data_IF_145023457164
#
_entry.id   IF_145023457164
#
_cell.length_a   1.000
_cell.length_b   1.000
_cell.length_c   1.000
_cell.angle_alpha   90.00
_cell.angle_beta   90.00
_cell.angle_gamma   90.00
#
_symmetry.space_group_name_H-M   'P 1'
#
loop_
_entity.id
_entity.type
_entity.pdbx_description
1 polymer ?
#
# COMPACT_ATOMS: atom_id res chain seq x y z
N UNK A 1 -5.09 -9.46 -18.33
CA UNK A 1 -4.92 -9.74 -20.02
C UNK A 1 -3.89 -8.91 -21.02
N UNK A 2 -4.11 -7.94 -20.76
CA UNK A 2 -2.61 -7.14 -21.94
C UNK A 2 -1.36 -7.94 -21.74
N UNK A 3 -1.27 -8.02 -20.47
CA UNK A 3 0.57 -8.84 -20.14
C UNK A 3 0.53 -9.95 -20.82
N UNK A 4 -0.78 -10.83 -20.69
CA UNK A 4 -0.65 -12.17 -21.28
C UNK A 4 -0.58 -12.27 -22.38
N UNK A 5 -1.13 -11.30 -23.28
CA UNK A 5 -0.87 -11.00 -24.93
C UNK A 5 0.67 -10.61 -25.31
N UNK A 6 0.71 -9.80 -24.40
CA UNK A 6 2.52 -9.86 -24.80
C UNK A 6 3.09 -10.89 -24.49
N UNK A 7 2.99 -11.63 -23.49
CA UNK A 7 3.45 -12.68 -23.11
C UNK A 7 3.05 -14.06 -24.66
N UNK A 8 2.08 -14.40 -24.91
CA UNK A 8 2.11 -14.97 -26.03
C UNK A 8 2.64 -14.32 -27.33
N UNK A 9 2.46 -12.65 -27.67
CA UNK A 9 3.14 -12.54 -28.50
C UNK A 9 4.70 -12.73 -28.87
N UNK A 10 5.06 -12.82 -27.49
CA UNK A 10 6.61 -13.23 -27.07
C UNK A 10 7.20 -14.46 -27.78
N UNK A 11 5.98 -15.54 -28.05
CA UNK A 11 6.43 -16.44 -28.62
C UNK A 11 6.16 -17.35 -27.29
N UNK A 12 6.09 -17.29 -26.07
CA UNK A 12 5.78 -18.42 -25.29
C UNK A 12 5.06 -19.54 -25.19
N UNK A 13 5.75 -20.85 -25.00
CA UNK A 13 4.87 -22.25 -25.43
C UNK A 13 3.34 -21.97 -24.05
N UNK A 14 2.73 -22.41 -25.27
CA UNK A 14 1.30 -23.08 -24.48
C UNK A 14 1.82 -23.59 -23.08
N UNK A 15 0.79 -23.17 -22.05
CA UNK A 15 1.07 -24.03 -20.82
C UNK A 15 1.86 -23.28 -19.89
N UNK A 16 2.79 -22.60 -20.19
CA UNK A 16 3.62 -22.42 -19.56
C UNK A 16 3.26 -21.30 -18.81
N UNK A 17 2.98 -20.69 -19.28
CA UNK A 17 1.94 -19.20 -18.60
C UNK A 17 0.22 -19.10 -18.32
N UNK A 18 -0.58 -19.55 -17.19
CA UNK A 18 -2.25 -19.61 -17.38
C UNK A 18 -2.31 -18.37 -17.08
N UNK A 19 -3.69 -17.47 -17.13
CA UNK A 19 -4.27 -16.56 -16.71
C UNK A 19 -5.19 -17.14 -16.57
N UNK A 20 -6.15 -17.13 -15.21
CA UNK A 20 -6.72 -17.60 -14.67
C UNK A 20 -7.78 -16.20 -13.87
N UNK A 21 -8.83 -15.66 -13.84
CA UNK A 21 -9.20 -14.18 -14.03
C UNK A 21 -10.29 -14.98 -12.96
N UNK A 22 -10.62 -14.32 -11.67
CA UNK A 22 -11.79 -14.79 -10.49
C UNK A 22 -11.40 -13.82 -8.98
N UNK A 23 -11.97 -13.81 -8.60
CA UNK A 23 -12.30 -13.46 -7.13
C UNK A 23 -11.76 -14.25 -5.96
N UNK A 24 -12.10 -14.33 -4.74
CA UNK A 24 -11.71 -14.98 -3.52
C UNK A 24 -11.71 -16.86 -4.12
N UNK A 25 -13.01 -17.14 -4.60
CA UNK A 25 -13.39 -18.42 -4.82
C UNK A 25 -12.01 -19.25 -6.08
N UNK A 26 -11.98 -18.24 -7.01
CA UNK A 26 -10.65 -18.82 -7.66
C UNK A 26 -9.53 -18.94 -6.98
N UNK A 27 -8.96 -17.74 -6.24
CA UNK A 27 -7.58 -18.13 -5.58
C UNK A 27 -7.38 -19.11 -4.39
N UNK A 28 -8.87 -19.47 -3.79
CA UNK A 28 -9.02 -20.48 -2.98
C UNK A 28 -8.34 -22.00 -3.66
N UNK A 29 -9.55 -22.06 -4.79
CA UNK A 29 -9.55 -23.20 -5.78
C UNK A 29 -7.74 -23.50 -6.18
N UNK A 30 -7.27 -22.88 -6.48
CA UNK A 30 -5.91 -22.40 -7.01
C UNK A 30 -5.04 -22.70 -5.82
N UNK A 31 -4.83 -22.30 -4.42
CA UNK A 31 -4.04 -22.45 -3.10
C UNK A 31 -4.09 -24.14 -2.72
N UNK A 32 -5.82 -24.84 -3.28
CA UNK A 32 -6.02 -25.77 -2.53
C UNK A 32 -5.46 -26.93 -3.77
N UNK A 33 -5.14 -26.86 -5.24
CA UNK A 33 -4.34 -27.55 -5.90
C UNK A 33 -3.28 -28.46 -5.87
N UNK A 34 -3.91 -29.55 -5.92
CA UNK A 34 -2.59 -30.86 -5.62
C UNK A 34 -1.78 -30.42 -6.82
N UNK A 35 -1.88 -30.08 -7.78
CA UNK A 35 -0.76 -30.23 -8.26
C UNK A 35 0.38 -29.06 -9.19
N UNK A 36 0.10 -27.79 -7.84
CA UNK A 36 0.96 -26.70 -7.89
C UNK A 36 2.42 -27.00 -7.02
N UNK A 37 3.12 -26.63 -7.27
CA UNK A 37 4.89 -27.26 -6.56
C UNK A 37 5.16 -25.27 -5.70
N UNK A 38 4.60 -24.82 -5.78
CA UNK A 38 4.41 -23.21 -4.69
C UNK A 38 3.64 -22.69 -5.27
N UNK A 39 3.49 -21.30 -4.17
CA UNK A 39 2.55 -20.32 -4.57
C UNK A 39 3.59 -18.88 -4.21
N UNK A 40 3.94 -17.99 -4.66
CA UNK A 40 4.41 -16.65 -4.78
C UNK A 40 2.87 -15.65 -4.15
N UNK A 41 2.60 -15.11 -3.18
CA UNK A 41 1.62 -14.30 -2.81
C UNK A 41 1.60 -12.91 -2.41
N UNK A 42 1.19 -12.00 -3.02
CA UNK A 42 1.16 -10.42 -2.92
C UNK A 42 -0.16 -10.32 -2.51
N UNK A 43 0.42 -9.75 -0.96
CA UNK A 43 -1.83 -9.26 -0.55
C UNK A 43 -1.55 -9.30 1.00
N UNK A 44 -2.89 -8.95 1.56
CA UNK A 44 -3.14 -8.78 3.09
C UNK A 44 -2.23 -9.64 4.03
N UNK A 45 -2.57 -9.22 5.04
CA UNK A 45 -1.29 -9.93 5.92
C UNK A 45 -2.63 -11.50 6.26
N UNK A 46 -3.70 -10.74 6.70
CA UNK A 46 -4.39 -11.71 7.48
C UNK A 46 -4.53 -12.73 5.80
N UNK A 47 -4.55 -12.64 5.13
CA UNK A 47 -4.64 -13.96 3.81
C UNK A 47 -3.33 -14.75 3.72
N UNK A 48 -2.31 -13.92 4.10
CA UNK A 48 -0.86 -14.48 4.23
C UNK A 48 -0.78 -15.75 5.03
N UNK A 49 -1.52 -15.09 6.25
CA UNK A 49 -1.43 -16.07 7.61
C UNK A 49 -2.58 -17.72 7.00
N UNK A 50 -3.42 -17.07 6.91
CA UNK A 50 -4.64 -18.05 5.93
C UNK A 50 -3.62 -18.93 5.01
N UNK A 51 -2.81 -18.66 4.42
CA UNK A 51 -2.22 -19.36 3.22
C UNK A 51 -1.53 -20.36 4.15
N UNK A 52 -0.47 -19.41 5.22
CA UNK A 52 0.69 -20.35 6.03
C UNK A 52 -0.06 -21.31 6.55
N UNK A 53 -1.04 -21.19 7.17
CA UNK A 53 -1.91 -22.33 7.92
C UNK A 53 -2.55 -23.66 6.97
N UNK A 54 -2.28 -22.97 5.60
CA UNK A 54 -3.03 -24.10 4.50
C UNK A 54 -1.56 -25.00 4.25
N UNK A 55 -1.05 -24.51 4.32
CA UNK A 55 0.37 -25.06 3.79
C UNK A 55 1.31 -25.99 4.86
N UNK A 56 0.47 -25.83 6.17
CA UNK A 56 1.18 -26.36 6.88
C UNK A 56 1.24 -27.76 6.72
N UNK A 57 2.33 -28.84 6.99
CA UNK A 57 2.91 -29.84 6.85
C UNK A 57 2.96 -30.26 5.35
N UNK A 58 2.61 -29.30 4.22
CA UNK A 58 3.40 -29.59 3.02
C UNK A 58 4.82 -29.12 2.61
N UNK A 59 5.88 -29.23 2.97
CA UNK A 59 6.89 -28.82 3.32
C UNK A 59 8.01 -28.96 1.31
N UNK A 60 7.32 -29.50 0.52
CA UNK A 60 7.50 -29.94 -0.62
C UNK A 60 7.23 -28.86 -1.48
N UNK A 61 5.64 -28.09 -0.99
CA UNK A 61 5.56 -26.46 -1.46
C UNK A 61 6.39 -25.66 -1.24
N UNK A 62 6.58 -24.90 -2.09
CA UNK A 62 7.08 -23.62 -2.09
C UNK A 62 6.48 -22.85 -1.39
N UNK A 63 6.50 -21.59 -0.52
CA UNK A 63 5.47 -20.78 -0.15
C UNK A 63 6.04 -19.38 -0.18
N UNK A 64 5.94 -18.27 -0.47
CA UNK A 64 6.56 -17.07 -0.40
C UNK A 64 5.58 -15.76 -0.26
N UNK A 65 5.49 -15.03 0.93
CA UNK A 65 4.34 -14.65 1.47
C UNK A 65 4.90 -12.63 1.21
N UNK A 66 4.56 -12.28 0.75
CA UNK A 66 4.90 -10.62 0.29
C UNK A 66 3.37 -9.82 1.38
N UNK A 67 3.73 -9.61 2.35
CA UNK A 67 2.48 -9.10 3.12
C UNK A 67 2.54 -7.45 2.99
N UNK A 68 1.92 -7.00 3.99
CA UNK A 68 1.43 -5.34 3.95
C UNK A 68 2.72 -5.23 5.40
N UNK A 69 2.25 -3.80 5.90
CA UNK A 69 2.82 -3.01 7.22
C UNK A 69 2.57 -2.09 7.54
N UNK A 70 3.12 -2.10 8.58
CA UNK A 70 2.83 -0.88 9.30
C UNK A 70 4.29 -0.11 9.77
N UNK A 71 4.31 0.49 8.40
CA UNK A 71 5.84 1.30 8.75
C UNK A 71 5.99 2.32 9.15
N UNK A 72 7.39 2.47 10.23
CA UNK A 72 7.25 3.54 10.77
C UNK A 72 8.51 4.78 9.89
N UNK A 73 8.09 5.70 10.04
CA UNK A 73 9.31 7.07 9.70
C UNK A 73 10.08 7.37 10.94
N UNK A 74 11.17 7.51 10.74
CA UNK A 74 11.59 8.58 12.13
C UNK A 74 12.16 9.45 11.87
N UNK A 75 12.05 10.58 11.96
CA UNK A 75 12.99 11.79 12.32
C UNK A 75 13.82 12.34 13.02
N UNK A 76 15.12 12.49 12.97
CA UNK A 76 16.18 12.54 14.07
C UNK A 76 16.33 14.24 14.20
N UNK A 77 15.93 14.42 15.16
CA UNK A 77 16.60 15.37 15.71
C UNK A 77 17.36 16.81 15.09
N UNK A 78 18.36 16.25 14.61
CA UNK A 78 19.41 16.97 13.17
C UNK A 78 19.22 16.88 11.87
N UNK A 79 17.47 16.49 11.55
CA UNK A 79 17.25 16.72 10.00
C UNK A 79 17.82 17.73 9.13
N UNK A 80 18.42 17.55 8.19
CA UNK A 80 18.84 18.51 7.35
C UNK A 80 17.45 19.64 6.69
N UNK A 81 17.78 20.08 5.52
CA UNK A 81 16.75 20.77 4.90
C UNK A 81 15.11 20.64 4.96
N UNK A 82 14.49 21.51 5.68
CA UNK A 82 13.42 21.52 6.32
C UNK A 82 12.52 20.91 4.83
N UNK A 83 12.58 21.73 3.52
CA UNK A 83 11.75 21.57 2.72
C UNK A 83 12.07 19.96 2.11
N UNK A 84 13.41 19.31 1.80
CA UNK A 84 13.26 18.40 0.75
C UNK A 84 12.67 17.39 2.23
N UNK A 85 13.06 17.86 3.50
CA UNK A 85 12.34 16.82 4.64
C UNK A 85 10.93 16.38 4.48
N UNK A 86 10.01 17.47 4.62
CA UNK A 86 8.45 17.84 4.18
C UNK A 86 8.60 16.96 2.52
N UNK A 87 8.92 16.97 1.90
CA UNK A 87 8.67 16.17 0.59
C UNK A 87 8.66 15.27 0.66
N UNK A 88 9.88 14.59 1.47
CA UNK A 88 10.37 13.06 1.39
C UNK A 88 9.40 12.45 2.44
N UNK A 89 8.57 13.37 3.44
CA UNK A 89 7.28 12.64 4.01
C UNK A 89 6.31 12.36 3.01
N UNK A 90 6.26 13.72 2.69
CA UNK A 90 4.60 13.70 1.87
C UNK A 90 4.94 12.55 0.39
N UNK A 91 6.02 12.29 0.18
CA UNK A 91 6.61 10.81 -0.98
C UNK A 91 6.21 10.03 -0.19
N UNK A 92 6.51 9.49 1.08
CA UNK A 92 6.99 8.60 1.77
C UNK A 92 5.14 8.36 2.12
N UNK A 93 4.29 8.93 2.34
CA UNK A 93 3.13 8.68 3.36
C UNK A 93 2.16 8.84 1.67
N UNK A 94 1.94 9.69 0.77
CA UNK A 94 1.18 9.82 -0.18
C UNK A 94 1.08 9.50 -1.23
N UNK A 95 2.30 9.35 -1.94
CA UNK A 95 2.77 8.68 -3.28
C UNK A 95 1.48 7.32 -3.91
N UNK A 96 0.86 6.98 -5.09
CA UNK A 96 0.08 6.30 -5.43
C UNK A 96 -1.52 6.71 -4.28
N UNK A 97 -1.65 7.24 -3.40
CA UNK A 97 -2.68 7.50 -2.90
C UNK A 97 -2.12 6.41 -1.39
N UNK A 98 -1.30 6.77 -0.84
CA UNK A 98 -0.53 5.53 0.02
C UNK A 98 -0.56 3.90 0.01
N UNK A 99 -1.01 4.05 -1.47
CA UNK A 99 -1.31 2.18 -1.54
C UNK A 99 -0.26 1.41 -1.82
N UNK A 100 1.27 1.86 -1.68
CA UNK A 100 2.76 1.40 -1.91
C UNK A 100 2.24 0.34 -0.65
N UNK A 101 2.87 -0.63 -0.52
CA UNK A 101 3.10 -1.52 0.52
C UNK A 101 3.80 -1.21 1.42
N UNK A 102 5.18 -0.38 0.72
CA UNK A 102 6.04 0.55 1.67
C UNK A 102 5.68 1.61 2.16
N UNK A 103 4.65 2.33 2.01
CA UNK A 103 4.13 3.84 2.03
C UNK A 103 4.30 3.91 3.98
N UNK A 104 4.91 5.14 4.12
CA UNK A 104 5.06 5.50 5.66
C UNK A 104 3.11 5.59 6.52
N UNK A 105 3.51 4.65 7.61
CA UNK A 105 1.87 4.35 8.42
C UNK A 105 1.96 5.44 9.70
N UNK A 106 3.33 5.42 10.03
CA UNK A 106 3.21 6.09 11.46
C UNK A 106 4.96 7.30 11.40
N UNK A 107 4.59 8.84 11.54
CA UNK A 107 5.53 9.59 11.43
C UNK A 107 5.93 9.69 13.13
N UNK A 108 7.32 9.45 13.45
CA UNK A 108 7.98 10.01 14.45
C UNK A 108 8.63 11.51 14.40
N UNK A 109 8.26 12.14 15.04
CA UNK A 109 8.76 13.75 14.65
C UNK A 109 9.58 13.74 16.25
N UNK A 110 10.50 14.30 15.81
CA UNK A 110 11.31 15.45 17.54
C UNK A 110 10.46 16.26 18.05
N UNK A 111 10.35 16.45 19.43
CA UNK A 111 9.46 16.82 20.39
C UNK A 111 10.17 18.81 20.64
N UNK A 112 9.63 19.46 20.37
CA UNK A 112 9.82 21.26 20.59
C UNK A 112 10.24 22.14 19.06
N UNK A 113 10.20 23.06 19.37
CA UNK A 113 10.22 24.13 18.33
C UNK A 113 10.78 23.36 17.04
N UNK A 114 11.48 22.71 16.52
CA UNK A 114 11.80 21.98 15.43
C UNK A 114 10.38 21.46 14.50
N UNK A 115 10.63 20.40 15.57
CA UNK A 115 9.41 19.12 15.11
C UNK A 115 8.15 20.24 14.95
N UNK A 116 7.83 21.35 15.57
CA UNK A 116 6.69 21.90 15.28
C UNK A 116 6.73 22.81 14.13
N UNK A 117 7.93 23.00 13.90
CA UNK A 117 7.72 23.73 12.40
C UNK A 117 7.56 22.33 11.35
N UNK A 118 8.16 21.41 11.54
CA UNK A 118 8.33 20.28 10.77
C UNK A 118 6.53 20.57 10.47
N UNK A 119 5.48 20.17 11.47
CA UNK A 119 4.72 19.57 11.38
C UNK A 119 3.59 20.44 10.84
N UNK A 120 3.88 21.91 11.45
CA UNK A 120 3.13 22.36 10.52
C UNK A 120 3.24 23.08 8.79
N UNK A 121 4.98 23.24 8.76
CA UNK A 121 5.24 23.15 7.39
C UNK A 121 4.31 22.00 6.30
N UNK A 122 4.65 20.84 7.15
CA UNK A 122 3.90 19.25 6.32
C UNK A 122 2.32 19.50 6.26
N UNK A 123 2.04 20.02 7.08
CA UNK A 123 0.19 20.41 7.66
C UNK A 123 -0.06 21.60 6.48
N UNK A 124 0.58 22.50 5.77
CA UNK A 124 0.55 23.28 4.45
C UNK A 124 0.60 22.79 3.26
N UNK A 125 1.93 21.92 3.64
CA UNK A 125 2.11 21.21 1.91
C UNK A 125 1.59 20.58 1.37
N UNK A 126 0.44 19.54 2.62
CA UNK A 126 -0.50 18.86 2.30
C UNK A 126 -1.88 19.03 1.99
N UNK A 127 -2.04 20.16 2.55
CA UNK A 127 -3.24 21.27 2.13
C UNK A 127 -2.94 21.59 0.49
N UNK A 128 -1.92 21.49 0.14
CA UNK A 128 -1.72 21.71 -0.95
C UNK A 128 -1.39 21.03 -2.45
N UNK A 129 -1.64 19.36 -2.09
CA UNK A 129 -1.25 18.24 -3.05
C UNK A 129 -2.51 18.64 -3.78
N UNK A 130 -2.30 18.44 -4.85
CA UNK A 130 -3.59 17.98 -6.16
C UNK A 130 -3.76 16.53 -6.22
N UNK A 131 -4.83 16.39 -5.98
CA UNK A 131 -5.75 15.17 -6.05
C UNK A 131 -6.59 14.99 -7.22
N UNK A 132 -6.60 14.60 -7.98
CA UNK A 132 -7.52 14.46 -9.29
C UNK A 132 -7.77 12.99 -10.18
N UNK A 133 -8.57 12.81 -11.15
CA UNK A 133 -8.53 11.81 -11.76
C UNK A 133 -6.96 11.60 -12.62
N UNK A 134 -7.20 10.19 -13.14
CA UNK A 134 -5.66 9.74 -13.51
C UNK A 134 -5.23 10.50 -14.67
N UNK A 135 -6.29 10.82 -15.38
CA UNK A 135 -5.87 11.55 -16.78
C UNK A 135 -5.71 13.47 -16.68
N UNK A 136 -6.34 14.21 -15.36
CA UNK A 136 -6.24 15.41 -15.37
C UNK A 136 -5.36 15.97 -16.23
N UNK A 137 -5.33 17.19 -16.76
CA UNK A 137 -4.29 18.41 -17.21
C UNK A 137 -4.42 19.36 -16.21
N UNK A 138 -3.42 19.59 -15.78
CA UNK A 138 -2.15 18.92 -15.37
C UNK A 138 -2.64 17.80 -14.36
N UNK A 139 -1.34 17.22 -14.76
CA UNK A 139 -1.46 15.63 -14.14
C UNK A 139 -1.13 15.98 -12.27
N UNK A 140 -2.11 15.43 -11.62
CA UNK A 140 -2.38 15.22 -10.12
C UNK A 140 -0.96 14.30 -9.65
N UNK A 141 -0.91 15.17 -8.13
CA UNK A 141 0.18 14.43 -7.18
C UNK A 141 -0.19 12.71 -7.10
N UNK A 142 -1.75 12.75 -6.38
CA UNK A 142 -1.97 11.44 -6.58
C UNK A 142 -3.55 10.88 -7.15
N UNK A 143 -3.90 9.96 -7.24
CA UNK A 143 -5.43 9.67 -7.77
C UNK A 143 -6.08 8.98 -7.26
N UNK A 144 -7.50 8.79 -6.95
CA UNK A 144 -8.18 8.18 -6.17
C UNK A 144 -7.98 6.63 -5.22
N UNK A 145 -8.86 6.03 -4.28
CA UNK A 145 -8.32 4.94 -4.10
C UNK A 145 -8.94 3.97 -4.81
N UNK A 146 -8.78 2.44 -4.68
CA UNK A 146 -9.12 1.43 -5.74
C UNK A 146 -10.67 1.84 -6.08
N UNK A 147 -11.63 1.48 -4.63
CA UNK A 147 -12.87 1.81 -4.89
C UNK A 147 -13.45 3.25 -3.82
N UNK A 148 -14.60 3.08 -3.67
CA UNK A 148 -15.44 3.64 -2.45
C UNK A 148 -15.70 2.98 -1.70
N UNK A 149 -15.42 1.67 -0.99
CA UNK A 149 -15.23 1.04 -0.22
C UNK A 149 -14.20 1.01 0.73
N UNK A 150 -12.86 0.92 -0.26
CA UNK A 150 -11.33 1.25 0.50
C UNK A 150 -11.57 2.65 0.69
N UNK A 151 -11.98 4.12 0.32
CA UNK A 151 -11.63 5.19 0.70
C UNK A 151 -12.87 5.25 2.05
N UNK A 152 -14.23 5.04 1.92
CA UNK A 152 -15.20 4.84 3.08
C UNK A 152 -14.39 4.03 4.53
N UNK A 153 -13.33 3.07 4.20
CA UNK A 153 -12.66 2.26 5.24
C UNK A 153 -11.71 3.48 5.79
N UNK A 154 -11.03 3.85 4.99
CA UNK A 154 -9.86 5.29 5.65
C UNK A 154 -10.76 6.04 6.43
N UNK A 155 -11.90 6.73 5.96
CA UNK A 155 -12.39 7.59 6.77
C UNK A 155 -13.12 7.33 8.26
N UNK A 156 -13.41 5.89 8.21
CA UNK A 156 -14.01 5.30 9.00
C UNK A 156 -13.19 5.12 10.13
N UNK A 157 -12.01 4.88 9.83
CA UNK A 157 -10.22 4.78 10.56
C UNK A 157 -9.93 5.98 11.05
N UNK A 158 -10.23 6.84 10.47
CA UNK A 158 -9.77 8.88 11.15
C UNK A 158 -10.34 8.91 12.09
N UNK A 159 -11.93 8.66 11.73
CA UNK A 159 -13.09 9.04 12.73
C UNK A 159 -12.73 7.72 14.04
N UNK A 160 -12.62 6.84 13.53
CA UNK A 160 -12.41 6.13 14.85
C UNK A 160 -10.84 6.01 15.81
N UNK A 161 -9.66 6.95 14.74
CA UNK A 161 -8.60 7.76 15.91
C UNK A 161 -9.23 8.92 16.68
N UNK A 162 -10.44 9.50 16.20
CA UNK A 162 -10.54 10.49 16.56
C UNK A 162 -10.99 9.92 17.83
N UNK A 163 -12.06 9.40 17.47
CA UNK A 163 -12.73 8.93 19.31
C UNK A 163 -11.96 8.56 20.11
N UNK A 164 -10.73 8.02 20.05
CA UNK A 164 -10.08 7.33 20.89
C UNK A 164 -8.79 8.61 21.27
N UNK A 165 -9.06 9.71 21.00
CA UNK A 165 -8.08 10.74 21.32
C UNK A 165 -7.54 11.73 20.43
N UNK A 166 -7.36 10.79 19.63
CA UNK A 166 -6.23 11.77 18.04
C UNK A 166 -6.52 12.98 18.06
N UNK A 167 -5.79 13.65 17.55
CA UNK A 167 -6.09 14.96 17.42
C UNK A 167 -5.93 14.99 15.40
N UNK A 168 -6.78 15.31 15.14
CA UNK A 168 -6.93 15.56 13.30
C UNK A 168 -6.26 16.57 12.98
N UNK A 169 -4.40 16.47 12.40
CA UNK A 169 -3.74 17.83 11.98
C UNK A 169 -4.54 18.07 10.86
N UNK A 170 -4.99 17.42 9.80
CA UNK A 170 -5.39 17.15 8.23
C UNK A 170 -6.78 16.60 8.44
N UNK A 171 -8.30 16.99 8.03
CA UNK A 171 -9.27 16.56 7.49
C UNK A 171 -8.85 16.05 6.99
N UNK A 172 -9.89 15.14 6.33
CA UNK A 172 -10.33 14.38 4.37
C UNK A 172 -11.26 15.44 4.22
#
# INVERSE_FOLDING_TARGET
ELAMKLWEEAGLPKGVINLVQGAKETGIALADAKGIDGILFTGSANTGHILHRQFAGQPGKMLALEMGGNNPMVISDNYGDLDATVYTIIQSVFISAGQRCTCARRLYVPFGDKGDALITKLVEATKNIRMDQPFAEPAPFMGPQISVAAAKFILDAQANLQSLGGESLIEA
#
